data_IF_512748719177
#
_entry.id   IF_512748719177
#
_cell.length_a   1.000
_cell.length_b   1.000
_cell.length_c   1.000
_cell.angle_alpha   90.00
_cell.angle_beta   90.00
_cell.angle_gamma   90.00
#
_symmetry.space_group_name_H-M   'P 1'
#
loop_
_entity.id
_entity.type
_entity.pdbx_description
1 polymer ?
#
# COMPACT_ATOMS: atom_id res chain seq x y z
N UNK A 1 2.11 -13.03 5.73
CA UNK A 1 3.57 -13.05 4.73
C UNK A 1 5.27 -13.28 5.58
N UNK A 2 6.21 -13.87 4.73
CA UNK A 2 7.45 -14.08 5.31
C UNK A 2 8.33 -12.65 4.40
N UNK A 3 9.33 -11.77 5.60
CA UNK A 3 10.16 -10.98 5.03
C UNK A 3 11.71 -11.31 5.27
N UNK A 4 12.16 -11.16 3.91
CA UNK A 4 13.62 -11.02 4.12
C UNK A 4 14.31 -11.23 2.47
N UNK A 5 15.97 -11.92 2.85
CA UNK A 5 16.75 -11.53 1.84
C UNK A 5 16.51 -13.29 1.44
N UNK A 6 16.05 -13.41 -0.17
CA UNK A 6 15.58 -14.62 -0.88
C UNK A 6 16.60 -14.73 -1.78
N UNK A 7 17.30 -15.99 -2.09
CA UNK A 7 17.69 -16.40 -3.37
C UNK A 7 17.33 -16.31 -4.73
N UNK A 8 17.96 -15.64 -5.62
CA UNK A 8 16.90 -15.42 -7.15
C UNK A 8 16.03 -16.10 -7.98
N UNK A 9 16.71 -17.33 -7.46
CA UNK A 9 16.01 -18.47 -7.78
C UNK A 9 14.53 -18.84 -7.76
N UNK A 10 14.18 -18.07 -6.06
CA UNK A 10 13.40 -18.75 -5.20
C UNK A 10 12.29 -17.27 -5.30
N UNK A 11 12.73 -16.01 -6.08
CA UNK A 11 12.10 -14.95 -6.12
C UNK A 11 11.04 -14.52 -6.59
N UNK A 12 10.30 -15.57 -7.52
CA UNK A 12 9.23 -15.21 -8.55
C UNK A 12 8.32 -15.23 -7.59
N UNK A 13 7.20 -14.10 -8.26
CA UNK A 13 6.00 -14.16 -7.23
C UNK A 13 6.35 -13.37 -6.19
N UNK A 14 7.92 -13.02 -5.46
CA UNK A 14 7.81 -11.81 -4.02
C UNK A 14 7.85 -10.39 -4.72
N UNK A 15 7.55 -9.83 -3.65
CA UNK A 15 7.57 -8.40 -3.74
C UNK A 15 8.81 -7.73 -3.00
N UNK A 16 9.73 -6.92 -4.26
CA UNK A 16 10.67 -6.18 -3.70
C UNK A 16 10.34 -5.26 -2.71
N UNK A 17 11.08 -4.74 -1.56
CA UNK A 17 11.17 -4.98 -0.49
C UNK A 17 11.69 -3.31 -1.29
N UNK A 18 12.73 -3.11 -1.81
CA UNK A 18 13.33 -1.50 -1.95
C UNK A 18 13.33 -1.85 -3.41
N UNK A 19 13.46 -0.32 -4.26
CA UNK A 19 13.60 -0.64 -5.65
C UNK A 19 15.30 -0.90 -5.89
N UNK A 20 15.69 -2.12 -6.65
CA UNK A 20 16.42 -2.51 -7.30
C UNK A 20 17.06 -2.32 -8.66
N UNK A 21 18.19 -2.33 -9.08
CA UNK A 21 18.28 -1.77 -10.41
C UNK A 21 19.63 -3.04 -11.01
N UNK A 22 18.86 -3.56 -12.28
CA UNK A 22 19.70 -4.33 -13.15
C UNK A 22 19.90 -3.87 -14.63
N UNK A 23 21.46 -3.38 -14.56
CA UNK A 23 21.89 -3.05 -15.67
C UNK A 23 21.34 -1.82 -16.24
N UNK A 24 20.62 -1.60 -16.65
CA UNK A 24 19.38 -0.76 -16.97
C UNK A 24 18.41 -0.27 -16.50
N UNK A 25 17.92 -0.85 -16.22
CA UNK A 25 16.78 -1.65 -16.07
C UNK A 25 16.77 -1.28 -14.56
N UNK A 26 15.12 -0.55 -13.94
CA UNK A 26 14.89 -0.14 -13.02
C UNK A 26 13.80 -0.64 -12.21
N UNK A 27 13.68 -1.81 -11.17
CA UNK A 27 12.79 -1.96 -10.61
C UNK A 27 12.19 -1.51 -9.35
N UNK A 28 10.83 -0.69 -9.27
CA UNK A 28 10.19 0.03 -8.57
C UNK A 28 10.16 -1.11 -7.31
N UNK A 29 10.36 -0.23 -5.72
CA UNK A 29 9.79 -1.09 -4.32
C UNK A 29 8.15 -1.24 -4.68
N UNK A 30 7.96 -2.70 -4.41
CA UNK A 30 6.40 -3.05 -4.15
C UNK A 30 6.57 -3.61 -5.30
N UNK A 31 7.03 -4.15 -6.70
CA UNK A 31 6.99 -4.58 -7.67
C UNK A 31 7.11 -5.64 -7.44
N UNK A 32 5.74 -6.98 -7.80
CA UNK A 32 5.78 -8.24 -7.80
C UNK A 32 6.69 -8.90 -8.97
N UNK A 33 7.47 -9.50 -8.61
CA UNK A 33 8.72 -10.13 -9.17
C UNK A 33 7.89 -11.36 -10.55
N UNK A 34 7.86 -11.03 -11.62
CA UNK A 34 7.96 -12.12 -12.33
C UNK A 34 8.94 -13.03 -12.99
N UNK A 35 8.36 -14.52 -14.21
CA UNK A 35 9.84 -14.73 -14.81
C UNK A 35 10.64 -13.92 -15.23
N UNK A 36 10.58 -13.58 -16.21
CA UNK A 36 11.06 -12.46 -16.63
C UNK A 36 12.05 -11.46 -16.31
N UNK A 37 11.75 -11.16 -15.28
CA UNK A 37 12.03 -10.05 -13.69
C UNK A 37 13.20 -10.73 -13.41
N UNK A 38 13.16 -12.15 -12.74
CA UNK A 38 13.95 -13.24 -12.11
C UNK A 38 15.22 -12.98 -13.37
N UNK A 39 14.98 -13.80 -14.39
CA UNK A 39 16.27 -13.35 -15.32
C UNK A 39 16.70 -12.65 -15.75
N UNK A 40 16.42 -11.24 -15.65
CA UNK A 40 17.00 -9.81 -15.40
C UNK A 40 17.87 -9.64 -14.59
N UNK A 41 17.27 -10.32 -13.31
CA UNK A 41 17.88 -9.77 -12.29
C UNK A 41 18.99 -10.85 -11.86
N UNK A 42 18.82 -12.31 -12.52
CA UNK A 42 19.93 -12.85 -12.25
C UNK A 42 20.86 -12.95 -13.53
N UNK A 43 20.80 -12.18 -14.77
CA UNK A 43 21.76 -11.69 -15.60
C UNK A 43 22.53 -10.64 -15.54
N UNK A 44 21.57 -9.62 -14.46
CA UNK A 44 22.61 -8.52 -14.08
C UNK A 44 24.04 -9.17 -12.93
N UNK A 45 23.88 -10.26 -12.19
CA UNK A 45 24.53 -10.84 -11.17
C UNK A 45 23.65 -10.98 -9.90
N UNK A 46 22.82 -10.35 -9.87
CA UNK A 46 22.24 -10.67 -8.46
C UNK A 46 22.06 -11.48 -8.30
N UNK A 47 22.81 -12.21 -6.79
CA UNK A 47 21.61 -13.91 -6.82
C UNK A 47 21.13 -13.67 -5.51
N UNK A 48 20.73 -12.59 -4.60
CA UNK A 48 20.30 -11.89 -3.95
C UNK A 48 19.20 -11.17 -3.73
N UNK A 49 18.06 -11.20 -3.15
CA UNK A 49 17.15 -9.68 -3.54
C UNK A 49 16.20 -9.98 -1.87
N UNK A 50 15.95 -8.59 -1.05
CA UNK A 50 15.22 -8.20 0.09
C UNK A 50 13.70 -7.98 -0.42
N UNK A 51 12.53 -8.87 -0.10
CA UNK A 51 11.59 -9.93 -0.81
C UNK A 51 10.22 -9.52 0.37
N UNK A 52 9.57 -9.45 0.16
CA UNK A 52 8.22 -10.05 0.80
C UNK A 52 7.59 -11.10 0.28
N UNK A 53 7.35 -12.74 0.79
CA UNK A 53 6.77 -13.69 0.20
C UNK A 53 5.58 -13.56 0.66
N UNK A 54 4.33 -13.84 0.46
CA UNK A 54 2.92 -13.57 -0.01
C UNK A 54 2.65 -14.79 0.59
N UNK A 55 1.79 -15.32 1.63
CA UNK A 55 1.41 -16.07 1.77
C UNK A 55 -0.03 -16.49 1.04
N UNK A 56 -0.55 -17.87 0.73
CA UNK A 56 -2.10 -18.04 -0.05
C UNK A 56 -2.96 -17.27 0.37
N UNK A 57 -3.14 -16.58 1.68
CA UNK A 57 -4.27 -16.36 2.38
C UNK A 57 -3.73 -14.49 2.59
N UNK A 58 -2.77 -13.97 2.37
CA UNK A 58 -2.62 -12.93 2.69
C UNK A 58 -2.78 -12.04 1.13
N UNK A 59 -3.54 -10.89 1.98
CA UNK A 59 -3.98 -9.85 0.76
C UNK A 59 -2.81 -8.55 0.66
N UNK A 60 -2.34 -8.64 -0.59
CA UNK A 60 -1.58 -7.66 -1.20
C UNK A 60 -2.40 -6.16 -0.29
N UNK A 61 -0.95 -5.34 -0.39
CA UNK A 61 -1.34 -4.06 0.28
C UNK A 61 -2.04 -3.19 -0.47
N UNK A 62 -2.19 -2.90 -1.62
CA UNK A 62 -2.74 -2.23 -2.86
C UNK A 62 -4.57 -2.45 -2.32
N UNK A 63 -4.31 -4.04 -2.52
CA UNK A 63 -6.20 -4.49 -2.65
C UNK A 63 -6.39 -4.38 -1.27
N UNK A 64 -5.69 -4.31 -0.06
CA UNK A 64 -5.90 -4.48 1.34
C UNK A 64 -6.18 -2.68 1.43
N UNK A 65 -5.86 -1.92 1.16
CA UNK A 65 -5.98 -0.70 1.10
C UNK A 65 -7.55 0.02 0.61
N UNK A 66 -7.64 -0.99 -0.54
CA UNK A 66 -8.64 -0.44 -1.39
C UNK A 66 -9.96 -1.17 -0.79
N UNK A 67 -9.92 -2.18 -0.42
CA UNK A 67 -11.09 -3.00 0.64
C UNK A 67 -11.90 -1.98 1.62
N UNK A 68 -10.65 -1.60 2.15
CA UNK A 68 -10.90 -0.73 3.81
C UNK A 68 -11.71 0.64 2.77
N UNK A 69 -10.50 1.72 1.87
CA UNK A 69 -11.42 2.37 1.46
C UNK A 69 -12.81 2.00 0.68
N UNK A 70 -12.87 1.31 0.20
CA UNK A 70 -14.37 1.37 -0.68
C UNK A 70 -15.67 0.59 0.95
N UNK A 71 -15.09 0.43 1.81
CA UNK A 71 -15.95 0.53 3.20
C UNK A 71 -16.61 1.83 3.61
N UNK A 72 -15.58 2.37 3.43
CA UNK A 72 -16.23 3.97 3.89
C UNK A 72 -16.97 4.54 3.32
N UNK A 73 -17.75 5.59 4.02
CA UNK A 73 -18.96 6.45 3.43
C UNK A 73 -18.40 8.13 3.67
N UNK A 74 -18.34 8.60 3.02
CA UNK A 74 -17.93 9.96 2.60
C UNK A 74 -19.07 10.34 1.46
N UNK A 75 -19.09 11.88 1.81
CA UNK A 75 -19.55 13.21 1.13
C UNK A 75 -18.73 14.07 0.25
N UNK A 76 -19.04 14.55 -0.57
CA UNK A 76 -18.21 15.39 -1.44
C UNK A 76 -16.67 15.29 -1.73
N UNK A 77 -16.34 13.75 -1.02
CA UNK A 77 -15.09 12.79 -1.30
C UNK A 77 -14.90 12.44 -2.30
N UNK A 78 -13.66 12.69 -3.36
CA UNK A 78 -12.82 11.38 -4.35
C UNK A 78 -11.85 10.43 -3.58
N UNK A 79 -12.43 8.94 -3.86
CA UNK A 79 -10.65 8.29 -3.06
C UNK A 79 -10.38 7.85 -4.71
N UNK A 80 -9.23 8.02 -4.87
CA UNK A 80 -8.41 7.62 -5.62
C UNK A 80 -8.05 6.62 -5.26
N UNK A 81 -7.25 5.46 -6.73
CA UNK A 81 -6.73 4.33 -7.24
C UNK A 81 -5.55 4.00 -6.03
N UNK A 82 -5.75 2.81 -5.34
CA UNK A 82 -4.48 2.61 -4.60
C UNK A 82 -3.53 2.26 -4.95
N UNK A 83 -1.85 2.78 -4.58
CA UNK A 83 -0.81 2.58 -5.14
C UNK A 83 0.07 2.52 -3.37
N UNK A 84 0.73 1.32 -4.11
CA UNK A 84 2.08 1.27 -2.63
C UNK A 84 1.20 1.67 -1.46
N UNK A 85 0.90 0.42 -1.12
CA UNK A 85 -0.34 0.31 -0.17
C UNK A 85 -1.47 1.40 0.15
N UNK A 86 -1.39 2.48 -0.32
CA UNK A 86 -2.27 3.61 0.24
C UNK A 86 -3.68 3.76 -1.10
N UNK A 87 -4.55 4.32 -0.05
CA UNK A 87 -5.83 5.32 -0.63
C UNK A 87 -5.87 6.36 0.15
N UNK A 88 -5.70 7.22 -1.01
CA UNK A 88 -6.01 8.74 -0.81
C UNK A 88 -7.57 9.36 -1.31
N UNK A 89 -7.97 9.55 -0.12
CA UNK A 89 -9.16 10.80 -0.12
C UNK A 89 -9.17 12.04 -0.18
N UNK A 90 -9.72 13.01 -1.01
CA UNK A 90 -9.52 14.29 -1.39
C UNK A 90 -11.16 14.99 -1.80
N UNK A 91 -10.88 16.12 -0.98
CA UNK A 91 -12.25 16.87 -1.20
C UNK A 91 -12.64 17.36 -2.45
N UNK A 92 -13.69 17.05 -3.01
CA UNK A 92 -14.26 17.40 -4.38
C UNK A 92 -14.90 18.70 -4.19
N UNK A 93 -15.10 19.54 -3.08
CA UNK A 93 -15.25 20.81 -2.60
C UNK A 93 -14.28 21.52 -1.74
N UNK A 94 -14.51 22.59 -1.79
CA UNK A 94 -14.12 23.40 -0.88
C UNK A 94 -15.11 23.84 0.52
N UNK A 95 -14.60 23.25 1.84
CA UNK A 95 -15.15 23.48 3.13
C UNK A 95 -14.70 23.37 4.21
N UNK A 96 -15.46 22.92 5.12
CA UNK A 96 -14.87 22.47 6.75
C UNK A 96 -14.83 21.01 6.41
N UNK A 97 -14.03 20.34 6.82
CA UNK A 97 -13.94 19.04 7.14
C UNK A 97 -14.74 18.16 8.73
N UNK A 98 -15.48 16.93 8.31
CA UNK A 98 -16.06 16.19 9.26
C UNK A 98 -15.41 15.08 9.14
N UNK A 99 -15.46 14.42 10.02
CA UNK A 99 -15.14 12.68 10.43
C UNK A 99 -15.26 12.73 11.80
N UNK A 100 -15.63 11.19 11.98
CA UNK A 100 -16.09 10.20 12.95
C UNK A 100 -14.88 10.30 13.83
N UNK A 101 -14.11 10.78 14.55
CA UNK A 101 -12.70 10.32 14.72
C UNK A 101 -12.91 9.14 15.70
N UNK A 102 -14.23 8.92 16.59
CA UNK A 102 -13.95 7.62 17.43
C UNK A 102 -13.96 6.59 16.49
N UNK A 103 -14.62 6.20 15.17
CA UNK A 103 -14.75 5.41 14.29
C UNK A 103 -13.52 4.72 14.06
N UNK A 104 -12.59 6.10 13.44
CA UNK A 104 -11.15 6.00 12.81
C UNK A 104 -10.34 5.57 14.35
N UNK A 105 -10.49 5.91 15.19
CA UNK A 105 -9.63 5.95 16.31
C UNK A 105 -9.50 4.09 17.06
N UNK A 106 -10.91 3.44 16.55
CA UNK A 106 -11.08 2.04 16.86
C UNK A 106 -10.90 1.68 15.72
N UNK A 107 -10.74 1.74 14.51
CA UNK A 107 -10.18 1.08 13.12
C UNK A 107 -8.90 0.84 13.37
N UNK A 108 -7.88 1.94 13.85
CA UNK A 108 -6.50 2.59 13.64
C UNK A 108 -5.89 1.53 14.88
N UNK A 109 -7.34 1.02 16.01
CA UNK A 109 -6.59 0.16 17.24
C UNK A 109 -6.39 -1.36 16.61
N UNK A 110 -7.43 -2.12 15.82
CA UNK A 110 -7.46 -3.14 15.29
C UNK A 110 -6.16 -3.75 15.01
N UNK A 111 -5.18 -3.42 14.37
CA UNK A 111 -4.25 -3.80 14.16
C UNK A 111 -3.32 -2.71 13.54
N UNK A 112 -1.94 -3.03 13.91
CA UNK A 112 -0.92 -1.82 13.96
C UNK A 112 -0.74 -1.52 12.54
N UNK A 113 -0.91 -2.75 11.44
CA UNK A 113 -0.54 -2.77 10.10
C UNK A 113 -1.30 -2.42 9.28
N UNK A 114 -2.41 -1.36 9.82
CA UNK A 114 -3.56 -0.71 9.49
C UNK A 114 -3.92 0.26 9.96
N UNK A 115 -3.51 1.55 9.04
CA UNK A 115 -3.86 3.19 9.52
C UNK A 115 -4.51 3.65 8.37
N UNK A 116 -5.51 4.56 9.44
CA UNK A 116 -6.40 5.69 8.46
C UNK A 116 -5.66 7.29 9.63
N UNK A 117 -5.52 7.71 7.92
CA UNK A 117 -5.17 8.94 9.12
C UNK A 117 -6.08 10.18 8.21
N UNK A 118 -6.63 11.18 8.99
CA UNK A 118 -7.36 12.16 8.28
C UNK A 118 -6.86 13.81 9.21
N UNK A 119 -7.47 14.87 8.39
CA UNK A 119 -7.39 15.96 8.87
C UNK A 119 -7.94 16.27 9.89
N UNK A 120 -7.56 16.95 10.43
CA UNK A 120 -8.28 17.44 12.44
C UNK A 120 -9.73 17.87 12.01
N UNK A 121 -10.73 17.00 12.66
CA UNK A 121 -12.29 17.29 12.48
C UNK A 121 -12.23 19.22 12.74
N UNK A 122 -12.99 19.84 11.91
CA UNK A 122 -13.60 20.81 11.44
C UNK A 122 -12.30 21.96 11.10
N UNK A 123 -11.33 21.35 10.28
CA UNK A 123 -10.22 21.92 9.75
C UNK A 123 -10.88 21.97 8.03
N UNK A 124 -10.01 23.69 7.70
CA UNK A 124 -11.28 24.24 6.70
C UNK A 124 -10.56 23.44 5.06
N UNK A 125 -11.02 23.33 4.38
CA UNK A 125 -10.29 22.38 3.10
C UNK A 125 -10.25 23.40 1.86
N UNK A 126 -9.92 23.17 0.84
CA UNK A 126 -10.11 23.46 -0.55
C UNK A 126 -10.28 22.13 -1.11
N UNK A 127 -10.98 22.45 -2.80
CA UNK A 127 -11.51 21.25 -3.55
C UNK A 127 -10.33 20.39 -4.25
N UNK A 128 -10.00 19.52 -4.38
CA UNK A 128 -8.79 18.35 -4.61
C UNK A 128 -7.81 17.89 -3.45
N UNK A 129 -7.90 18.84 -2.18
CA UNK A 129 -6.98 18.98 -0.82
C UNK A 129 -7.28 17.56 -0.23
N UNK A 130 -6.32 16.56 -0.21
CA UNK A 130 -6.40 15.47 0.56
C UNK A 130 -7.08 15.48 1.81
N UNK A 131 -7.85 14.67 2.34
CA UNK A 131 -8.36 14.86 3.57
C UNK A 131 -8.24 13.87 4.66
N UNK A 132 -7.87 12.87 4.05
CA UNK A 132 -7.67 11.44 4.29
C UNK A 132 -6.92 10.33 3.71
N UNK A 133 -6.53 9.20 4.12
CA UNK A 133 -5.50 8.29 3.69
C UNK A 133 -5.93 6.92 4.47
N UNK A 134 -5.46 5.80 3.81
CA UNK A 134 -5.69 4.66 4.42
C UNK A 134 -3.85 4.16 3.88
N UNK A 135 -3.66 3.35 4.90
CA UNK A 135 -2.34 2.80 4.75
C UNK A 135 -2.16 1.60 4.89
N UNK A 136 -1.83 0.57 4.33
CA UNK A 136 -1.39 -1.13 4.67
C UNK A 136 -0.03 -0.52 4.68
N UNK A 137 1.02 -0.62 6.18
CA UNK A 137 1.86 -0.50 6.58
C UNK A 137 3.14 -1.45 5.80
N UNK A 138 2.84 -2.78 6.17
CA UNK A 138 3.41 -3.75 5.41
C UNK A 138 3.09 -4.17 4.06
N UNK A 139 3.57 -4.94 3.09
CA UNK A 139 3.55 -5.21 2.11
C UNK A 139 1.87 -6.17 1.25
N UNK A 140 1.59 -6.52 3.00
CA UNK A 140 0.18 -7.71 2.68
C UNK A 140 0.38 -7.78 4.33
N UNK A 141 -1.49 -7.97 4.34
CA UNK A 141 -1.89 -8.31 5.47
C UNK A 141 -3.11 -9.88 5.57
N UNK A 142 -3.21 -9.95 6.61
CA UNK A 142 -4.00 -11.66 6.61
C UNK A 142 -5.21 -11.40 5.97
N UNK A 143 -6.11 -12.24 5.35
CA UNK A 143 -7.24 -11.85 4.28
C UNK A 143 -8.77 -11.87 5.11
N UNK A 144 -8.17 -12.68 6.95
CA UNK A 144 -9.28 -12.60 7.68
C UNK A 144 -8.55 -12.43 9.16
#
# INVERSE_FOLDING_TARGET
MKFGPVAIELAEGAVLAHATTAGERRFRKAHRLNGEDVAALKAAGISEVVVAVLAPDDLGEDAAAEKIALSMSHRDVETKPSATGRVNLHAETAGVFTVDTKMIDAINAIDPAITIATLAQHAPVEAGQMVATVKIIPFAVAAS
#
